data_IF_907138002007
#
_entry.id   IF_907138002007
#
_cell.length_a   1.000
_cell.length_b   1.000
_cell.length_c   1.000
_cell.angle_alpha   90.00
_cell.angle_beta   90.00
_cell.angle_gamma   90.00
#
_symmetry.space_group_name_H-M   'P 1'
#
loop_
_entity.id
_entity.type
_entity.pdbx_description
1 polymer ?
#
# COMPACT_ATOMS: atom_id res chain seq x y z
N UNK A 1 32.64 -48.78 -33.83
CA UNK A 1 32.83 -48.02 -32.15
C UNK A 1 32.78 -46.59 -32.70
N UNK A 2 31.43 -46.01 -33.16
CA UNK A 2 31.06 -44.85 -34.12
C UNK A 2 31.56 -43.47 -33.06
N UNK A 3 32.43 -43.02 -33.41
CA UNK A 3 32.77 -41.48 -32.87
C UNK A 3 31.92 -40.29 -32.02
N UNK A 4 30.25 -40.81 -33.14
CA UNK A 4 29.30 -39.69 -33.19
C UNK A 4 28.41 -39.71 -32.05
N UNK A 5 28.57 -40.54 -30.74
CA UNK A 5 28.24 -40.12 -29.06
C UNK A 5 28.53 -39.19 -28.37
N UNK A 6 29.65 -38.73 -28.90
CA UNK A 6 30.96 -37.91 -27.78
C UNK A 6 30.28 -36.08 -27.95
N UNK A 7 28.94 -35.88 -28.77
CA UNK A 7 28.77 -34.62 -29.34
C UNK A 7 27.06 -34.02 -28.26
N UNK A 8 26.78 -34.48 -27.48
CA UNK A 8 25.45 -34.25 -26.65
C UNK A 8 26.09 -33.57 -25.32
N UNK A 9 26.72 -32.49 -25.36
CA UNK A 9 26.92 -31.66 -24.48
C UNK A 9 25.71 -30.77 -23.90
N UNK A 10 24.83 -31.79 -23.18
CA UNK A 10 23.58 -31.40 -22.66
C UNK A 10 24.02 -30.97 -21.40
N UNK A 11 24.08 -29.92 -20.97
CA UNK A 11 24.06 -28.64 -19.89
C UNK A 11 23.31 -29.39 -19.03
N UNK A 12 23.55 -30.20 -18.12
CA UNK A 12 22.63 -30.65 -17.06
C UNK A 12 22.22 -29.35 -15.81
N UNK A 13 21.73 -28.53 -15.98
CA UNK A 13 21.15 -27.70 -15.24
C UNK A 13 21.61 -28.51 -13.91
N UNK A 14 22.39 -27.71 -12.80
CA UNK A 14 22.34 -28.25 -11.71
C UNK A 14 21.49 -28.44 -10.99
N UNK A 15 21.16 -29.79 -10.16
CA UNK A 15 19.85 -29.71 -9.26
C UNK A 15 20.28 -28.72 -7.91
N UNK A 16 20.54 -27.37 -7.85
CA UNK A 16 20.98 -26.53 -7.01
C UNK A 16 19.53 -26.69 -6.22
N UNK A 17 19.91 -26.94 -4.38
CA UNK A 17 19.08 -27.36 -3.63
C UNK A 17 17.84 -25.89 -3.29
N UNK A 18 16.73 -26.17 -3.24
CA UNK A 18 15.51 -25.33 -2.74
C UNK A 18 16.20 -24.71 -2.10
N UNK A 19 16.37 -22.98 -2.53
CA UNK A 19 16.68 -21.88 -1.68
C UNK A 19 16.16 -21.96 -0.43
N UNK A 20 16.07 -22.50 0.47
CA UNK A 20 15.12 -22.38 2.07
C UNK A 20 14.53 -20.64 2.41
N UNK A 21 13.93 -20.40 1.88
CA UNK A 21 12.91 -19.14 1.93
C UNK A 21 12.73 -18.75 3.04
N UNK A 22 13.70 -18.06 4.06
CA UNK A 22 13.28 -17.39 5.37
C UNK A 22 12.65 -16.34 4.94
N UNK A 23 11.69 -16.18 5.51
CA UNK A 23 10.93 -14.38 5.31
C UNK A 23 11.60 -13.42 6.00
N UNK A 24 12.32 -12.71 5.67
CA UNK A 24 12.92 -11.65 6.82
C UNK A 24 11.75 -10.85 6.78
N UNK A 25 12.05 -10.89 8.43
CA UNK A 25 10.83 -10.22 9.33
C UNK A 25 11.21 -8.36 8.75
N UNK A 26 10.79 -7.79 8.07
CA UNK A 26 10.52 -6.48 8.19
C UNK A 26 10.27 -5.62 9.17
N UNK A 27 11.47 -5.52 9.73
CA UNK A 27 10.60 -4.38 11.29
C UNK A 27 10.19 -2.98 10.75
N UNK A 28 10.10 -2.73 9.73
CA UNK A 28 9.74 -1.46 9.12
C UNK A 28 8.58 -1.78 8.02
N UNK A 29 6.89 -1.68 8.47
CA UNK A 29 6.08 -1.54 7.71
C UNK A 29 5.99 -0.72 6.29
N UNK A 30 7.31 0.56 6.13
CA UNK A 30 6.94 1.52 5.14
C UNK A 30 7.98 0.48 3.85
N UNK A 31 8.79 0.00 3.92
CA UNK A 31 9.53 -1.13 3.10
C UNK A 31 8.64 -1.98 2.66
N UNK A 32 7.39 -2.75 3.38
CA UNK A 32 6.75 -3.60 2.72
C UNK A 32 6.04 -2.50 1.60
N UNK A 33 5.84 -1.44 1.66
CA UNK A 33 5.36 -0.60 0.13
C UNK A 33 5.92 -1.13 -0.76
N UNK A 34 6.10 -1.47 -1.66
CA UNK A 34 7.03 -2.61 -2.56
C UNK A 34 7.52 -1.42 -3.99
N UNK A 35 8.68 -1.36 -4.65
CA UNK A 35 9.09 -0.55 -5.78
C UNK A 35 8.13 -0.79 -6.69
N UNK A 36 7.48 -1.91 -7.06
CA UNK A 36 5.99 -2.47 -7.67
C UNK A 36 5.06 -2.20 -7.21
N UNK A 37 4.68 -1.97 -6.38
CA UNK A 37 3.54 -1.08 -5.85
C UNK A 37 3.35 0.51 -6.27
N UNK A 38 4.58 1.25 -5.76
CA UNK A 38 4.57 2.65 -6.35
C UNK A 38 4.43 2.58 -7.94
N UNK A 39 4.82 2.09 -8.37
CA UNK A 39 4.83 1.86 -9.99
C UNK A 39 3.12 1.62 -10.30
N UNK A 40 2.88 1.01 -9.97
CA UNK A 40 1.13 0.91 -10.27
C UNK A 40 0.22 2.22 -9.74
N UNK A 41 0.64 2.34 -8.75
CA UNK A 41 0.01 3.99 -8.35
C UNK A 41 0.24 4.76 -9.37
N UNK A 42 1.56 5.26 -9.79
CA UNK A 42 2.19 6.33 -10.48
C UNK A 42 1.62 6.10 -12.15
N UNK A 43 1.67 4.75 -12.01
CA UNK A 43 1.03 4.15 -13.78
C UNK A 43 -0.59 4.59 -14.18
N UNK A 44 -1.28 4.50 -12.60
CA UNK A 44 -2.65 5.27 -12.80
C UNK A 44 -2.97 6.40 -12.57
N UNK A 45 -1.92 6.84 -12.06
CA UNK A 45 -1.79 8.77 -12.13
C UNK A 45 -0.99 8.99 -13.63
N UNK A 46 -1.08 7.89 -14.65
CA UNK A 46 -0.28 8.88 -15.74
C UNK A 46 0.66 8.81 -15.81
N UNK A 47 2.20 8.75 -14.95
CA UNK A 47 2.99 8.54 -14.78
C UNK A 47 3.87 7.98 -15.77
N UNK A 48 4.74 8.25 -16.73
CA UNK A 48 5.46 8.07 -18.07
C UNK A 48 6.60 7.56 -17.56
N UNK A 49 7.63 8.29 -16.83
CA UNK A 49 8.90 7.53 -16.53
C UNK A 49 9.02 8.04 -14.51
N UNK A 50 9.80 7.35 -13.82
CA UNK A 50 9.74 7.70 -12.70
C UNK A 50 11.12 7.75 -12.31
N UNK A 51 11.96 8.66 -11.67
CA UNK A 51 13.21 8.85 -11.04
C UNK A 51 13.23 7.32 -9.79
N UNK A 52 14.74 7.44 -9.60
CA UNK A 52 14.81 6.38 -8.69
C UNK A 52 14.81 6.94 -7.25
N UNK A 53 14.98 8.01 -7.15
CA UNK A 53 14.73 9.05 -5.92
C UNK A 53 13.35 9.26 -5.45
N UNK A 54 12.24 8.91 -6.53
CA UNK A 54 11.08 9.19 -6.09
C UNK A 54 10.11 8.11 -4.93
N UNK A 55 10.93 6.74 -5.55
CA UNK A 55 10.84 5.77 -4.59
C UNK A 55 10.61 5.90 -3.41
N UNK A 56 11.66 6.64 -2.46
CA UNK A 56 11.62 7.05 -1.10
C UNK A 56 10.88 7.95 -0.46
N UNK A 57 10.81 9.20 -1.15
CA UNK A 57 9.88 10.18 -1.13
C UNK A 57 8.46 9.58 -1.17
N UNK A 58 8.19 9.20 -2.10
CA UNK A 58 6.95 8.66 -1.59
C UNK A 58 6.04 7.78 -1.09
N UNK A 59 7.18 6.61 -0.32
CA UNK A 59 7.13 6.07 0.84
C UNK A 59 7.17 7.06 2.11
N UNK A 60 8.08 8.17 2.22
CA UNK A 60 7.93 9.42 2.95
C UNK A 60 5.90 10.22 2.97
N UNK A 61 5.83 10.63 1.88
CA UNK A 61 4.55 11.14 1.96
C UNK A 61 3.70 10.48 1.78
N UNK A 62 3.40 9.01 1.97
CA UNK A 62 2.65 8.13 2.14
C UNK A 62 2.22 7.75 3.31
N UNK A 63 3.59 7.82 4.51
CA UNK A 63 3.40 7.76 5.53
C UNK A 63 3.07 9.09 6.65
N UNK A 64 3.42 10.53 6.27
CA UNK A 64 3.38 11.41 6.37
C UNK A 64 1.52 11.80 6.51
N UNK A 65 1.20 11.35 5.21
CA UNK A 65 -0.59 11.72 4.84
C UNK A 65 -1.28 10.62 5.80
N UNK A 66 -0.90 9.39 5.76
CA UNK A 66 -1.14 8.02 6.88
C UNK A 66 -1.49 8.52 8.31
N UNK A 67 -0.45 9.37 8.67
CA UNK A 67 -0.24 10.03 10.24
C UNK A 67 -0.86 11.09 10.48
N UNK A 68 -1.50 11.49 9.65
CA UNK A 68 -2.10 12.94 9.44
C UNK A 68 -3.50 12.17 9.90
N UNK A 69 -3.55 11.18 8.81
CA UNK A 69 -5.71 10.69 8.76
C UNK A 69 -5.65 9.73 9.86
N UNK A 70 -4.91 9.23 10.75
CA UNK A 70 -4.50 8.65 12.05
C UNK A 70 -4.81 9.59 13.18
N UNK A 71 -4.67 10.50 13.22
CA UNK A 71 -4.29 11.68 13.84
C UNK A 71 -5.61 12.02 14.31
N UNK A 72 -6.38 12.61 13.12
CA UNK A 72 -7.56 13.08 13.18
C UNK A 72 -8.90 12.20 13.25
N UNK A 73 -8.54 10.77 12.91
CA UNK A 73 -9.33 9.63 13.56
C UNK A 73 -9.50 9.80 14.78
N UNK A 74 -8.45 9.49 15.65
CA UNK A 74 -7.99 9.84 16.83
C UNK A 74 -9.04 11.18 17.56
N UNK A 75 -8.26 11.76 17.06
CA UNK A 75 -9.22 13.07 17.79
C UNK A 75 -10.73 13.32 17.66
N UNK A 76 -11.06 12.40 16.17
CA UNK A 76 -12.87 12.35 16.34
C UNK A 76 -13.17 11.71 17.43
N UNK A 77 -12.95 10.16 18.04
CA UNK A 77 -12.91 9.50 18.61
C UNK A 77 -12.56 10.34 20.54
N UNK A 78 -11.68 10.69 20.75
CA UNK A 78 -11.69 11.52 21.75
C UNK A 78 -12.81 12.67 21.62
N UNK A 79 -12.95 13.51 21.14
CA UNK A 79 -14.65 14.49 20.70
C UNK A 79 -15.55 14.07 21.00
N UNK A 80 -15.65 12.42 20.81
CA UNK A 80 -17.00 11.64 20.97
C UNK A 80 -16.96 11.01 22.33
N UNK A 81 -16.37 11.00 23.98
CA UNK A 81 -16.20 10.55 24.64
C UNK A 81 -16.83 11.38 25.43
N UNK A 82 -18.46 10.97 25.72
CA UNK A 82 -19.10 11.55 26.77
C UNK A 82 -18.84 10.58 28.11
N UNK A 83 -18.41 11.97 29.01
CA UNK A 83 -17.81 11.47 30.85
C UNK A 83 -18.35 10.03 31.12
N UNK A 84 -17.57 8.64 31.23
CA UNK A 84 -18.23 7.70 31.51
C UNK A 84 -18.33 6.63 30.25
N UNK A 85 -17.83 6.95 29.14
CA UNK A 85 -18.09 6.23 27.91
C UNK A 85 -16.90 6.31 26.97
N UNK A 86 -15.44 5.80 27.33
CA UNK A 86 -14.25 5.78 26.13
C UNK A 86 -14.41 4.81 25.18
N UNK A 87 -13.87 5.18 23.83
CA UNK A 87 -14.25 4.12 22.91
C UNK A 87 -12.86 3.75 22.58
N UNK A 88 -12.33 2.55 22.63
CA UNK A 88 -11.31 1.61 22.71
C UNK A 88 -10.94 1.36 21.13
N UNK A 89 -12.23 1.37 20.27
CA UNK A 89 -12.02 0.88 18.68
C UNK A 89 -12.63 1.74 17.65
N UNK A 90 -11.84 1.54 16.69
CA UNK A 90 -11.99 2.93 15.74
C UNK A 90 -13.02 1.45 14.86
N UNK A 91 -14.07 2.65 14.77
CA UNK A 91 -15.33 2.17 13.77
C UNK A 91 -15.23 2.55 12.27
N UNK A 92 -15.49 1.65 11.67
CA UNK A 92 -15.57 2.47 10.13
C UNK A 92 -16.13 4.04 9.66
N UNK A 93 -16.99 3.76 10.60
CA UNK A 93 -17.67 5.13 10.52
C UNK A 93 -16.75 6.31 10.86
N UNK A 94 -16.20 6.21 11.76
CA UNK A 94 -15.06 7.61 11.94
C UNK A 94 -13.94 7.72 10.63
N UNK A 95 -13.71 6.64 10.51
CA UNK A 95 -12.88 6.63 8.70
C UNK A 95 -13.73 7.26 7.72
N UNK A 96 -14.49 7.11 7.73
CA UNK A 96 -15.78 7.72 6.61
C UNK A 96 -15.46 8.90 6.88
N UNK A 97 -16.16 9.45 8.34
CA UNK A 97 -16.31 10.67 8.40
C UNK A 97 -15.18 11.58 8.03
N UNK A 98 -14.07 11.40 8.60
CA UNK A 98 -12.82 11.81 8.59
C UNK A 98 -12.05 11.92 7.25
N UNK A 99 -12.10 10.66 6.60
CA UNK A 99 -12.00 10.63 4.73
C UNK A 99 -12.76 11.93 3.74
N UNK A 100 -14.18 11.86 4.58
CA UNK A 100 -15.13 13.06 4.21
C UNK A 100 -14.82 14.28 4.28
N UNK A 101 -13.92 15.24 5.16
CA UNK A 101 -12.85 16.02 5.64
C UNK A 101 -12.11 16.53 5.07
N UNK A 102 -11.27 14.80 4.38
CA UNK A 102 -10.20 15.31 3.41
C UNK A 102 -10.50 15.46 2.13
N UNK A 103 -11.80 15.52 1.96
CA UNK A 103 -12.37 15.55 0.25
C UNK A 103 -11.27 14.68 -0.74
N UNK A 104 -11.62 13.35 -0.01
CA UNK A 104 -10.91 12.44 -0.93
C UNK A 104 -12.48 11.49 -1.28
N UNK A 105 -13.12 11.66 -1.32
CA UNK A 105 -14.17 10.84 -1.74
C UNK A 105 -15.12 12.52 -3.08
N UNK A 106 -15.08 12.10 -4.34
CA UNK A 106 -16.11 12.61 -5.29
C UNK A 106 -17.20 12.81 -5.06
N UNK A 107 -17.69 11.27 -4.42
CA UNK A 107 -19.08 10.28 -4.80
C UNK A 107 -19.83 11.49 -3.66
N UNK A 108 -19.23 12.25 -2.81
CA UNK A 108 -20.36 12.78 -1.72
C UNK A 108 -21.41 13.69 -2.50
N UNK A 109 -20.52 14.29 -3.55
CA UNK A 109 -21.46 15.29 -4.25
C UNK A 109 -23.10 15.01 -5.18
N UNK A 110 -22.38 14.05 -5.72
CA UNK A 110 -23.21 13.47 -6.65
C UNK A 110 -24.92 12.71 -5.77
N UNK A 111 -24.93 12.05 -5.18
CA UNK A 111 -26.26 11.38 -4.98
C UNK A 111 -26.83 12.60 -3.53
N UNK A 112 -26.11 13.71 -3.74
CA UNK A 112 -27.39 15.15 -2.83
C UNK A 112 -28.16 15.70 -3.81
N UNK A 113 -27.56 15.58 -5.08
CA UNK A 113 -28.45 16.07 -6.82
C UNK A 113 -29.05 15.67 -7.31
N UNK A 114 -29.20 14.27 -7.22
CA UNK A 114 -30.61 13.08 -7.85
C UNK A 114 -30.96 13.09 -6.91
N UNK A 115 -31.63 13.40 -5.80
CA UNK A 115 -32.57 13.65 -5.11
C UNK A 115 -33.25 14.45 -4.35
N UNK A 116 -32.92 15.69 -5.23
CA UNK A 116 -33.59 16.82 -5.38
C UNK A 116 -34.18 17.34 -6.80
N UNK A 117 -33.91 16.59 -8.01
CA UNK A 117 -34.96 16.99 -9.02
C UNK A 117 -35.87 15.51 -9.29
#
# INVERSE_FOLDING_TARGET
MDVKLLTKSGKHKSFLPPRKKFRKLQRDNIQGVTRPALRRLARRGGVARISGTIYDEARKALKDKLTEIIRRIVHVMDSATTPGHERKVVTSKDVVFVLNQFNICPLAHLHLHFAYT
#
